data_IF_675125710311
#
_entry.id   IF_675125710311
#
_cell.length_a   1.000
_cell.length_b   1.000
_cell.length_c   1.000
_cell.angle_alpha   90.00
_cell.angle_beta   90.00
_cell.angle_gamma   90.00
#
_symmetry.space_group_name_H-M   'P 1'
#
loop_
_entity.id
_entity.type
_entity.pdbx_description
1 polymer ?
#
# COMPACT_ATOMS: atom_id res chain seq x y z
N UNK A 1 -9.21 -6.61 14.94
CA UNK A 1 -9.25 -7.81 14.15
C UNK A 1 -7.30 -8.13 14.55
N UNK A 2 -7.84 -9.57 15.53
CA UNK A 2 -5.96 -9.83 15.33
C UNK A 2 -6.07 -11.29 14.85
N UNK A 3 -4.36 -11.23 14.03
CA UNK A 3 -4.49 -12.45 13.11
C UNK A 3 -3.27 -13.19 13.81
N UNK A 4 -3.02 -14.34 13.65
CA UNK A 4 -1.63 -15.10 14.35
C UNK A 4 -0.31 -15.47 13.43
N UNK A 5 -0.52 -15.35 12.39
CA UNK A 5 -0.09 -15.84 11.15
C UNK A 5 0.49 -14.71 9.85
N UNK A 6 1.72 -13.98 9.62
CA UNK A 6 1.75 -13.08 8.82
C UNK A 6 2.39 -14.04 7.15
N UNK A 7 2.10 -15.14 7.15
CA UNK A 7 2.76 -15.43 6.24
C UNK A 7 1.44 -16.76 5.11
N UNK A 8 0.41 -16.40 6.04
CA UNK A 8 -0.82 -17.20 5.27
C UNK A 8 -1.42 -15.74 4.62
N UNK A 9 -2.00 -15.99 3.60
CA UNK A 9 -2.83 -14.98 3.21
C UNK A 9 -4.11 -15.05 4.34
N UNK A 10 -5.21 -13.89 4.86
CA UNK A 10 -6.07 -13.88 5.33
C UNK A 10 -7.29 -13.25 5.09
N UNK A 11 -8.15 -14.13 4.86
CA UNK A 11 -9.45 -13.63 4.37
C UNK A 11 -10.99 -13.41 5.26
N UNK A 12 -11.91 -13.26 4.63
CA UNK A 12 -12.82 -13.08 5.79
C UNK A 12 -13.62 -14.48 6.46
N UNK A 13 -12.57 -15.53 6.36
CA UNK A 13 -13.04 -17.20 6.78
C UNK A 13 -12.14 -16.83 8.01
N UNK A 14 -10.90 -15.91 8.01
CA UNK A 14 -10.11 -16.33 8.87
C UNK A 14 -10.32 -14.79 10.45
N UNK A 15 -11.86 -14.70 10.10
CA UNK A 15 -11.96 -13.66 11.15
C UNK A 15 -12.51 -14.47 12.93
N UNK A 16 -12.19 -14.42 13.65
CA UNK A 16 -12.13 -15.01 14.87
C UNK A 16 -12.94 -14.64 15.46
N UNK A 17 -12.96 -13.14 15.74
CA UNK A 17 -13.93 -12.12 16.53
C UNK A 17 -14.65 -11.01 15.83
N UNK A 18 -15.78 -10.53 16.30
CA UNK A 18 -16.35 -9.67 15.31
C UNK A 18 -17.39 -8.94 16.50
N UNK A 19 -16.78 -8.13 17.45
CA UNK A 19 -17.05 -7.50 18.60
C UNK A 19 -18.26 -6.87 17.83
N UNK A 20 -18.31 -5.62 17.09
CA UNK A 20 -18.67 -4.43 16.45
C UNK A 20 -19.96 -5.33 15.44
N UNK A 21 -19.83 -6.49 14.76
CA UNK A 21 -21.31 -7.03 14.24
C UNK A 21 -20.66 -6.62 12.93
N UNK A 22 -19.80 -6.12 12.50
CA UNK A 22 -19.08 -5.74 11.09
C UNK A 22 -19.58 -6.38 10.01
N UNK A 23 -20.41 -6.22 8.72
CA UNK A 23 -20.80 -6.61 7.39
C UNK A 23 -19.57 -6.20 6.42
N UNK A 24 -18.40 -7.05 6.40
CA UNK A 24 -17.25 -6.93 5.33
C UNK A 24 -18.20 -7.26 4.10
N UNK A 25 -17.34 -6.17 3.22
CA UNK A 25 -17.77 -6.46 1.87
C UNK A 25 -16.08 -6.20 0.85
N UNK A 26 -15.59 -7.48 -0.01
CA UNK A 26 -14.89 -7.45 -0.81
C UNK A 26 -15.17 -6.79 -2.04
N UNK A 27 -14.49 -5.73 -2.42
CA UNK A 27 -14.41 -5.36 -3.78
C UNK A 27 -13.53 -5.10 -4.21
N UNK A 28 -13.42 -4.83 -5.93
CA UNK A 28 -11.97 -4.66 -6.38
C UNK A 28 -11.40 -3.08 -6.06
N UNK A 29 -10.32 -3.13 -6.11
CA UNK A 29 -9.46 -2.26 -5.18
C UNK A 29 -10.13 -0.74 -5.49
N UNK A 30 -9.85 -0.74 -6.64
CA UNK A 30 -10.29 0.51 -7.83
C UNK A 30 -11.84 1.36 -7.03
N UNK A 31 -12.85 0.14 -6.53
CA UNK A 31 -13.97 0.98 -6.09
C UNK A 31 -13.96 0.79 -4.73
N UNK A 32 -12.96 0.70 -3.61
CA UNK A 32 -12.94 1.74 -2.84
C UNK A 32 -12.83 2.59 -2.24
N UNK A 33 -12.51 3.36 -3.22
CA UNK A 33 -13.11 5.18 -2.94
C UNK A 33 -14.30 4.84 -2.89
N UNK A 34 -15.14 5.01 -4.03
CA UNK A 34 -16.15 4.85 -4.39
C UNK A 34 -17.49 4.42 -3.41
N UNK A 35 -16.87 2.72 -3.05
CA UNK A 35 -17.75 2.33 -1.69
C UNK A 35 -18.07 3.09 -0.33
N UNK A 36 -16.58 4.07 -0.25
CA UNK A 36 -17.28 5.21 0.91
C UNK A 36 -19.04 5.95 0.52
N UNK A 37 -19.55 5.94 -0.34
CA UNK A 37 -20.95 6.55 -0.08
C UNK A 37 -21.63 5.45 0.10
N UNK A 38 -21.67 4.03 0.54
CA UNK A 38 -22.47 3.50 0.72
C UNK A 38 -22.35 2.55 1.88
N UNK A 39 -21.13 2.83 2.43
CA UNK A 39 -20.38 2.20 3.94
C UNK A 39 -19.70 3.06 4.95
N UNK A 40 -19.86 2.41 6.02
CA UNK A 40 -18.98 3.27 6.82
C UNK A 40 -17.68 3.55 7.23
N UNK A 41 -16.74 2.45 6.89
CA UNK A 41 -15.79 2.37 6.59
C UNK A 41 -14.98 2.01 5.21
N UNK A 42 -14.21 2.22 4.29
CA UNK A 42 -13.43 1.47 3.39
C UNK A 42 -11.63 1.25 3.34
N UNK A 43 -11.20 0.88 3.21
CA UNK A 43 -9.77 0.51 3.56
C UNK A 43 -9.59 0.34 1.73
N UNK A 44 -8.42 1.89 1.62
CA UNK A 44 -8.21 2.49 0.29
C UNK A 44 -7.01 2.36 0.49
N UNK A 45 -6.05 1.80 -0.90
CA UNK A 45 -4.80 1.94 -1.28
C UNK A 45 -4.44 3.45 -1.28
N UNK A 46 -3.42 3.40 -1.55
CA UNK A 46 -2.58 5.32 -1.49
C UNK A 46 -2.97 5.78 -2.94
N UNK A 47 -2.97 5.01 -3.72
CA UNK A 47 -2.98 5.42 -4.91
C UNK A 47 -4.47 5.97 -5.51
N UNK A 48 -5.03 5.23 -5.00
CA UNK A 48 -6.80 5.03 -5.21
C UNK A 48 -7.33 6.04 -4.65
N UNK A 49 -6.56 6.47 -3.38
CA UNK A 49 -7.25 7.66 -2.46
C UNK A 49 -6.62 8.95 -2.94
N UNK A 50 -5.24 8.91 -3.20
CA UNK A 50 -4.83 10.08 -4.11
C UNK A 50 -5.76 10.62 -5.52
N UNK A 51 -6.22 9.75 -6.08
CA UNK A 51 -6.82 9.63 -7.44
C UNK A 51 -8.05 10.15 -6.92
N UNK A 52 -8.33 9.54 -5.94
CA UNK A 52 -9.86 9.99 -5.51
C UNK A 52 -10.03 11.13 -4.89
N UNK A 53 -9.06 11.89 -4.79
CA UNK A 53 -8.71 13.48 -3.92
C UNK A 53 -9.51 12.83 -2.27
N UNK A 54 -8.86 11.99 -1.41
CA UNK A 54 -9.03 11.40 -0.26
C UNK A 54 -8.14 12.22 0.50
N UNK A 55 -8.04 12.73 1.75
CA UNK A 55 -7.23 13.30 2.40
C UNK A 55 -6.70 12.37 3.63
N UNK A 56 -5.71 12.19 3.67
CA UNK A 56 -4.53 11.25 4.84
C UNK A 56 -5.50 12.20 6.13
N UNK A 57 -6.31 13.18 6.96
CA UNK A 57 -6.62 14.07 7.70
C UNK A 57 -8.29 13.16 7.35
N UNK A 58 -8.94 12.61 6.84
CA UNK A 58 -9.97 11.93 6.72
C UNK A 58 -9.81 10.65 6.79
N UNK A 59 -8.84 9.82 7.18
CA UNK A 59 -8.51 8.44 7.56
C UNK A 59 -8.60 8.19 8.94
N UNK A 60 -9.60 7.11 9.54
CA UNK A 60 -9.99 6.99 10.69
C UNK A 60 -8.77 5.66 11.43
N UNK A 61 -7.79 5.62 10.64
CA UNK A 61 -6.38 4.30 10.77
C UNK A 61 -5.43 4.94 9.53
N UNK A 62 -4.00 4.42 9.96
CA UNK A 62 -3.16 5.07 8.41
C UNK A 62 -2.69 3.23 8.83
N UNK A 63 -1.68 2.55 8.52
CA UNK A 63 -1.50 1.58 8.81
C UNK A 63 0.37 2.15 8.79
N UNK A 64 0.84 1.25 10.25
CA UNK A 64 1.99 1.52 10.97
C UNK A 64 3.07 0.84 9.77
N UNK A 65 4.06 1.96 9.44
CA UNK A 65 5.57 1.51 9.10
C UNK A 65 6.46 0.65 10.17
N UNK A 66 6.50 -0.66 9.91
CA UNK A 66 7.19 -1.50 10.70
C UNK A 66 7.53 -3.08 9.86
N UNK A 67 8.10 -4.00 11.07
CA UNK A 67 8.96 -5.42 10.43
C UNK A 67 8.20 -5.97 9.44
N UNK A 68 6.79 -6.42 9.73
CA UNK A 68 5.70 -6.87 8.55
C UNK A 68 5.36 -6.08 7.26
N UNK A 69 5.72 -4.97 7.73
CA UNK A 69 5.73 -4.05 5.92
C UNK A 69 6.49 -3.95 4.83
N UNK A 70 7.37 -4.87 5.20
CA UNK A 70 8.12 -5.60 4.32
C UNK A 70 7.57 -6.50 3.13
N UNK A 71 6.31 -6.76 3.52
CA UNK A 71 5.57 -7.10 2.51
C UNK A 71 4.50 -6.48 1.12
N UNK A 72 4.48 -5.25 1.86
CA UNK A 72 4.00 -4.08 0.88
C UNK A 72 4.80 -3.25 0.52
N UNK A 73 6.13 -3.64 0.10
CA UNK A 73 6.94 -2.28 -0.44
C UNK A 73 6.78 -2.91 -2.01
N UNK A 74 6.45 -1.70 -2.70
CA UNK A 74 6.28 -1.34 -4.24
C UNK A 74 7.21 -2.11 -4.76
N UNK A 75 7.45 -2.64 -6.03
CA UNK A 75 8.81 -3.22 -6.89
C UNK A 75 8.70 -2.76 -8.48
N UNK A 76 9.91 -2.47 -9.04
CA UNK A 76 9.67 -2.70 -10.06
C UNK A 76 9.90 -4.36 -10.69
N UNK A 77 8.78 -4.44 -11.44
CA UNK A 77 8.62 -5.35 -11.98
C UNK A 77 9.36 -6.00 -13.27
N UNK A 78 10.02 -7.02 -13.61
CA UNK A 78 10.31 -7.37 -14.96
C UNK A 78 10.36 -9.26 -15.20
N UNK A 79 10.06 -9.33 -16.94
CA UNK A 79 9.45 -10.79 -16.50
C UNK A 79 11.00 -11.90 -16.77
N UNK A 80 11.10 -13.29 -16.31
CA UNK A 80 12.36 -13.83 -15.82
C UNK A 80 13.48 -13.63 -17.01
N UNK A 81 13.07 -13.85 -18.55
CA UNK A 81 13.63 -13.58 -19.56
C UNK A 81 14.57 -12.19 -19.45
N UNK A 82 13.87 -10.98 -18.78
CA UNK A 82 14.28 -9.64 -18.92
C UNK A 82 15.56 -9.49 -17.97
N UNK A 83 15.70 -10.42 -16.78
CA UNK A 83 16.56 -10.31 -15.50
C UNK A 83 17.76 -9.51 -15.75
N UNK A 84 18.40 -9.64 -16.99
CA UNK A 84 19.84 -9.26 -17.43
C UNK A 84 19.81 -8.47 -18.35
N UNK A 85 18.58 -7.84 -18.36
CA UNK A 85 18.24 -6.66 -19.66
C UNK A 85 19.21 -5.38 -18.94
N UNK A 86 20.20 -5.00 -19.43
CA UNK A 86 20.84 -3.92 -18.70
C UNK A 86 20.26 -2.74 -18.73
N UNK A 87 19.31 -2.37 -19.45
CA UNK A 87 18.48 -1.04 -19.68
C UNK A 87 17.51 -1.18 -18.80
N UNK A 88 17.21 -1.95 -18.07
CA UNK A 88 16.35 -2.51 -16.81
C UNK A 88 17.18 -2.22 -15.48
N UNK A 89 18.08 -2.96 -15.92
CA UNK A 89 18.85 -2.24 -14.34
C UNK A 89 18.89 -0.96 -14.14
N UNK A 90 20.05 -0.32 -15.31
CA UNK A 90 19.95 1.12 -15.16
C UNK A 90 18.64 2.10 -14.69
N UNK A 91 17.08 1.77 -15.56
CA UNK A 91 16.09 2.01 -14.85
C UNK A 91 15.96 2.21 -13.56
N UNK A 92 16.05 0.70 -12.74
CA UNK A 92 15.91 0.63 -11.63
C UNK A 92 17.22 1.25 -10.44
N UNK A 93 18.22 1.10 -10.66
CA UNK A 93 19.54 2.52 -10.36
C UNK A 93 19.09 4.04 -10.25
N UNK A 94 18.60 4.16 -11.99
CA UNK A 94 17.94 5.61 -11.51
C UNK A 94 16.97 5.52 -10.52
N UNK A 95 16.17 5.02 -10.48
CA UNK A 95 15.11 5.21 -9.72
C UNK A 95 15.32 5.55 -8.33
N UNK A 96 16.45 4.47 -7.94
CA UNK A 96 16.77 4.52 -6.40
C UNK A 96 17.86 5.77 -6.34
N UNK A 97 17.97 6.93 -6.78
CA UNK A 97 18.51 8.13 -6.39
C UNK A 97 18.22 9.22 -5.67
N UNK A 98 18.63 9.91 -5.25
CA UNK A 98 18.31 11.02 -4.35
C UNK A 98 17.65 11.93 -4.84
N UNK A 99 18.01 11.90 -5.98
CA UNK A 99 16.56 12.77 -7.53
C UNK A 99 15.60 12.29 -6.67
N UNK A 100 15.53 11.00 -7.04
CA UNK A 100 13.88 10.49 -7.33
C UNK A 100 13.30 10.62 -5.61
N UNK A 101 14.06 10.79 -4.46
CA UNK A 101 13.77 10.33 -2.93
C UNK A 101 13.67 12.09 -2.69
N UNK A 102 14.25 13.02 -3.63
CA UNK A 102 13.71 14.51 -3.82
C UNK A 102 12.39 14.36 -4.18
N UNK A 103 12.29 14.07 -5.25
CA UNK A 103 10.55 14.06 -6.03
C UNK A 103 9.43 13.52 -5.15
N UNK A 104 9.82 12.48 -4.64
CA UNK A 104 8.43 11.65 -3.71
C UNK A 104 8.61 12.38 -2.41
N UNK A 105 9.37 12.84 -2.01
CA UNK A 105 8.83 14.12 -0.41
C UNK A 105 8.53 15.26 -1.20
N UNK A 106 8.52 15.64 -2.10
CA UNK A 106 8.06 16.95 -2.56
C UNK A 106 6.41 16.60 -3.20
N UNK A 107 6.21 15.32 -4.13
CA UNK A 107 5.04 15.11 -4.42
C UNK A 107 4.14 14.59 -3.46
N UNK A 108 4.49 13.83 -2.49
CA UNK A 108 3.82 13.50 -1.00
C UNK A 108 4.41 13.65 0.02
N UNK A 109 4.07 15.20 0.43
CA UNK A 109 4.39 15.61 1.71
C UNK A 109 3.88 15.22 2.88
N UNK A 110 2.98 14.58 2.34
CA UNK A 110 1.85 14.04 3.96
C UNK A 110 2.70 12.33 4.25
N UNK A 111 3.63 12.07 3.45
CA UNK A 111 4.52 10.85 3.78
C UNK A 111 3.69 9.40 3.01
N UNK A 112 2.83 9.67 2.43
CA UNK A 112 1.83 8.88 1.92
C UNK A 112 2.68 7.63 0.81
N UNK A 113 3.66 8.35 0.56
CA UNK A 113 4.73 7.13 -0.47
C UNK A 113 6.36 7.58 0.30
N UNK A 114 6.93 6.80 0.27
CA UNK A 114 8.48 6.71 1.14
C UNK A 114 8.89 5.77 -0.21
N UNK A 115 10.67 6.44 -0.24
CA UNK A 115 11.32 5.75 -0.81
C UNK A 115 11.85 4.16 -0.16
N UNK A 116 11.34 2.94 -0.76
CA UNK A 116 11.83 1.83 -0.21
C UNK A 116 13.03 1.61 0.38
N UNK A 117 14.39 1.80 -0.64
CA UNK A 117 15.37 1.53 -0.54
C UNK A 117 16.23 2.14 0.57
N UNK A 118 15.75 3.10 1.97
CA UNK A 118 16.02 3.71 3.38
C UNK A 118 15.26 3.70 4.09
N UNK A 119 14.13 2.81 4.16
CA UNK A 119 12.87 2.26 5.41
C UNK A 119 14.43 1.59 6.03
N UNK A 120 12.99 1.85 7.41
CA UNK A 120 13.77 1.23 8.67
C UNK A 120 12.30 0.47 9.39
N UNK A 121 12.50 -1.05 8.90
CA UNK A 121 11.28 -1.25 9.43
C UNK A 121 11.31 -2.24 10.68
#
# INVERSE_FOLDING_TARGET
MTTSDSSKLVGLPDITENPHQLKFKEVDASQTPRALDSVSISVVNYNYATAASLLNSESVYMEPLNKTSAQYINFIAATSKEKNNKVYKEVAKAYASKATEKAIKEQYPDGGELPAWNLKL
#
